data_IF_275940634100
#
_entry.id   IF_275940634100
#
_cell.length_a   1.000
_cell.length_b   1.000
_cell.length_c   1.000
_cell.angle_alpha   90.00
_cell.angle_beta   90.00
_cell.angle_gamma   90.00
#
_symmetry.space_group_name_H-M   'P 1'
#
loop_
_entity.id
_entity.type
_entity.pdbx_description
1 polymer ?
#
# COMPACT_ATOMS: atom_id res chain seq x y z
N UNK A 1 29.12 5.25 -17.56
CA UNK A 1 29.29 4.68 -16.40
C UNK A 1 28.71 3.98 -15.64
N UNK A 2 30.01 3.12 -15.08
CA UNK A 2 29.69 1.26 -14.97
C UNK A 2 28.62 0.86 -14.28
N UNK A 3 28.37 -0.47 -13.81
CA UNK A 3 27.28 -0.98 -12.76
C UNK A 3 28.00 -0.54 -11.38
N UNK A 4 29.16 -0.61 -10.81
CA UNK A 4 29.65 -0.17 -9.57
C UNK A 4 29.26 1.21 -9.20
N UNK A 5 29.61 2.23 -10.34
CA UNK A 5 30.05 3.37 -10.55
C UNK A 5 28.58 4.21 -9.91
N UNK A 6 27.66 3.56 -10.39
CA UNK A 6 26.63 3.70 -10.51
C UNK A 6 25.74 3.83 -9.16
N UNK A 7 26.17 2.15 -8.61
CA UNK A 7 25.73 1.66 -6.96
C UNK A 7 26.70 2.51 -6.04
N UNK A 8 27.77 3.09 -6.27
CA UNK A 8 28.49 3.48 -5.28
C UNK A 8 27.71 5.26 -5.16
N UNK A 9 27.42 5.67 -6.14
CA UNK A 9 26.90 7.04 -6.31
C UNK A 9 25.71 7.23 -6.11
N UNK A 10 24.79 6.05 -6.39
CA UNK A 10 23.31 6.30 -6.09
C UNK A 10 22.62 5.25 -5.10
N UNK A 11 23.05 4.55 -4.54
CA UNK A 11 22.55 3.54 -3.79
C UNK A 11 23.17 3.19 -2.89
N UNK A 12 24.47 3.46 -2.18
CA UNK A 12 25.77 3.28 -1.42
C UNK A 12 25.28 4.21 -0.20
N UNK A 13 24.94 3.93 0.68
CA UNK A 13 24.90 5.15 2.18
C UNK A 13 25.58 3.75 3.15
N UNK A 14 26.08 4.71 4.23
CA UNK A 14 26.65 4.53 5.33
C UNK A 14 25.36 3.24 6.33
N UNK A 15 25.62 2.30 6.56
CA UNK A 15 24.73 1.59 7.43
C UNK A 15 24.51 2.13 9.13
N UNK A 16 23.76 2.66 9.92
CA UNK A 16 23.56 3.12 10.49
C UNK A 16 23.05 1.80 11.65
N UNK A 17 21.73 0.98 11.13
CA UNK A 17 21.37 0.55 12.37
C UNK A 17 21.31 -1.43 12.24
N UNK A 18 22.34 -1.28 10.80
CA UNK A 18 22.38 -3.31 10.37
C UNK A 18 24.08 -3.47 10.60
N UNK A 19 24.25 -4.31 10.71
CA UNK A 19 25.59 -4.83 10.27
C UNK A 19 26.60 -4.74 9.00
N UNK A 20 26.08 -4.30 8.16
CA UNK A 20 26.13 -4.57 6.86
C UNK A 20 25.13 -3.02 6.38
N UNK A 21 25.59 -2.65 5.16
CA UNK A 21 25.22 -2.01 4.29
C UNK A 21 25.25 -2.23 3.02
N UNK A 22 25.18 -1.85 1.92
CA UNK A 22 25.71 -1.86 0.53
C UNK A 22 27.30 -2.35 0.16
N UNK A 23 27.70 -2.96 -0.15
CA UNK A 23 29.35 -2.98 -0.65
C UNK A 23 29.81 -4.48 0.15
N UNK A 24 28.70 -5.65 0.11
CA UNK A 24 29.18 -6.65 0.80
C UNK A 24 28.66 -7.77 -0.04
N UNK A 25 29.22 -9.17 -0.12
CA UNK A 25 28.36 -10.10 -0.69
C UNK A 25 26.57 -10.48 -0.53
N UNK A 26 26.59 -10.01 1.04
CA UNK A 26 25.10 -10.40 1.78
C UNK A 26 25.02 -9.51 2.46
N UNK A 27 23.72 -8.88 2.78
CA UNK A 27 23.74 -8.46 4.18
C UNK A 27 23.48 -9.09 5.12
N UNK A 28 23.52 -8.55 6.70
CA UNK A 28 23.74 -9.35 7.48
C UNK A 28 22.27 -8.61 8.75
N UNK A 29 21.24 -9.32 8.59
CA UNK A 29 19.88 -8.81 9.40
C UNK A 29 20.25 -9.10 10.81
N UNK A 30 19.30 -8.70 12.10
CA UNK A 30 19.57 -9.19 13.35
C UNK A 30 18.21 -8.40 13.55
N UNK A 31 16.98 -9.27 13.59
CA UNK A 31 15.64 -8.92 14.18
C UNK A 31 16.40 -8.67 15.76
N UNK A 32 15.91 -8.21 16.31
CA UNK A 32 15.78 -7.90 18.07
C UNK A 32 15.21 -9.06 18.32
N UNK A 33 16.02 -8.68 19.88
CA UNK A 33 15.07 -10.30 21.02
C UNK A 33 13.66 -10.41 20.89
N UNK A 34 13.30 -11.43 20.79
CA UNK A 34 11.41 -11.79 21.02
C UNK A 34 10.64 -11.14 19.58
N UNK A 35 11.19 -10.97 18.75
CA UNK A 35 10.66 -10.46 17.30
C UNK A 35 10.60 -11.63 16.25
N UNK A 36 9.79 -11.27 15.03
CA UNK A 36 9.72 -11.85 13.98
C UNK A 36 10.11 -11.62 12.78
N UNK A 37 11.18 -12.28 11.37
CA UNK A 37 11.09 -11.09 10.77
C UNK A 37 9.47 -11.19 9.84
N UNK A 38 9.42 -10.16 9.20
CA UNK A 38 8.24 -10.03 8.66
C UNK A 38 9.11 -9.85 6.70
N UNK A 39 8.59 -10.32 6.02
CA UNK A 39 9.53 -10.22 4.52
C UNK A 39 8.07 -9.87 3.41
N UNK A 40 8.36 -8.96 2.94
CA UNK A 40 7.12 -9.23 1.62
C UNK A 40 8.16 -8.27 0.21
N UNK A 41 7.87 -9.11 -1.12
CA UNK A 41 8.35 -8.26 -2.55
C UNK A 41 7.74 -8.37 -3.47
N UNK A 42 7.81 -6.83 -3.46
CA UNK A 42 6.63 -6.80 -4.90
C UNK A 42 7.57 -5.98 -6.15
N UNK A 43 7.34 -6.35 -6.97
CA UNK A 43 7.71 -5.94 -8.53
C UNK A 43 6.81 -4.76 -9.35
N UNK A 44 7.72 -3.71 -9.81
CA UNK A 44 6.93 -2.18 -10.71
C UNK A 44 7.46 -2.61 -12.19
N UNK A 45 6.77 -3.03 -12.94
CA UNK A 45 6.76 -3.14 -14.41
C UNK A 45 6.38 -2.06 -14.95
N UNK A 46 7.41 -1.25 -16.03
CA UNK A 46 7.04 -0.38 -16.41
C UNK A 46 5.74 -0.55 -17.78
N UNK A 47 4.96 0.43 -17.87
CA UNK A 47 3.53 0.59 -19.07
C UNK A 47 2.73 -0.31 -18.11
N UNK A 48 2.98 -1.25 -16.70
CA UNK A 48 1.96 -2.29 -16.26
C UNK A 48 1.68 -1.36 -14.58
N UNK A 49 2.59 -0.94 -13.83
CA UNK A 49 2.25 -0.62 -12.45
C UNK A 49 2.71 1.41 -12.57
N UNK A 50 3.59 1.63 -13.68
CA UNK A 50 3.79 2.57 -13.66
C UNK A 50 3.47 2.83 -15.56
N UNK A 51 2.94 4.60 -15.07
CA UNK A 51 3.69 4.93 -16.89
C UNK A 51 4.86 5.48 -17.17
N UNK A 52 5.36 5.09 -18.06
CA UNK A 52 6.52 5.63 -18.63
C UNK A 52 7.48 7.51 -18.33
N UNK A 53 6.12 8.12 -18.49
CA UNK A 53 6.23 9.32 -18.19
C UNK A 53 5.95 10.24 -16.39
N UNK A 54 6.22 8.95 -15.85
CA UNK A 54 6.33 9.17 -14.34
C UNK A 54 7.67 10.00 -13.92
N UNK A 55 7.37 11.15 -13.08
CA UNK A 55 8.76 11.73 -12.97
C UNK A 55 9.59 10.53 -11.99
N UNK A 56 10.44 10.27 -12.00
CA UNK A 56 11.86 9.03 -11.34
C UNK A 56 11.50 9.56 -9.60
N UNK A 57 12.03 10.55 -9.38
CA UNK A 57 11.96 10.44 -7.59
C UNK A 57 10.51 10.19 -6.56
N UNK A 58 9.18 10.66 -7.68
CA UNK A 58 8.08 9.88 -7.41
C UNK A 58 8.14 8.52 -7.27
N UNK A 59 8.62 7.91 -8.57
CA UNK A 59 8.71 6.60 -8.88
C UNK A 59 9.80 5.75 -7.85
N UNK A 60 10.74 6.25 -7.13
CA UNK A 60 11.37 5.84 -6.50
C UNK A 60 10.72 6.26 -5.08
N UNK A 61 9.77 6.87 -4.88
CA UNK A 61 8.98 6.80 -3.31
C UNK A 61 7.88 5.74 -3.73
N UNK A 62 7.38 5.61 -4.71
CA UNK A 62 6.03 4.45 -4.87
C UNK A 62 6.83 2.76 -4.68
N UNK A 63 8.12 2.87 -5.49
CA UNK A 63 8.88 1.84 -4.86
C UNK A 63 8.95 0.90 -4.16
N UNK A 64 9.46 2.00 -2.79
CA UNK A 64 9.57 1.59 -2.08
C UNK A 64 7.85 1.63 -0.96
N UNK A 65 6.86 2.13 -1.16
CA UNK A 65 6.00 2.56 -0.57
C UNK A 65 5.08 1.48 -0.67
N UNK A 66 5.04 0.94 -1.67
CA UNK A 66 3.65 -0.78 -2.29
C UNK A 66 4.50 -1.58 -0.87
N UNK A 67 5.86 -1.77 -1.05
CA UNK A 67 6.49 -2.95 -0.35
C UNK A 67 6.14 -2.23 1.60
N UNK A 68 6.41 -1.32 1.84
CA UNK A 68 5.86 -0.83 2.64
C UNK A 68 4.84 -1.37 3.65
N UNK A 69 3.76 -0.64 2.73
CA UNK A 69 2.20 -0.97 2.90
C UNK A 69 2.05 -2.33 3.38
N UNK A 70 2.65 -3.25 2.52
CA UNK A 70 2.63 -4.85 2.71
C UNK A 70 3.36 -4.83 4.39
N UNK A 71 4.09 -4.49 5.05
CA UNK A 71 4.65 -4.54 6.57
C UNK A 71 3.63 -3.59 7.48
N UNK A 72 3.07 -2.39 6.83
CA UNK A 72 2.04 -1.92 7.73
C UNK A 72 0.53 -2.91 7.55
N UNK A 73 0.43 -3.74 7.28
CA UNK A 73 -1.07 -4.68 6.72
C UNK A 73 -0.54 -5.76 7.61
N UNK A 74 1.17 -5.77 7.86
CA UNK A 74 1.74 -7.06 9.03
C UNK A 74 1.50 -6.41 10.43
N UNK A 75 1.52 -5.25 10.58
CA UNK A 75 1.94 -4.35 11.16
C UNK A 75 3.20 -4.46 11.63
N UNK A 76 4.53 -4.33 10.72
CA UNK A 76 5.42 -4.32 11.28
C UNK A 76 6.59 -2.85 11.07
N UNK A 77 7.64 -3.37 12.23
CA UNK A 77 8.54 -1.89 11.96
C UNK A 77 8.98 -2.18 10.99
N UNK A 78 9.40 -1.85 9.72
CA UNK A 78 10.79 -1.93 8.94
C UNK A 78 11.78 -1.61 9.04
N UNK A 79 12.78 -2.36 8.51
CA UNK A 79 14.09 -2.80 9.22
C UNK A 79 15.13 -2.53 8.18
N UNK A 80 14.58 -3.28 6.98
CA UNK A 80 15.71 -2.80 5.95
C UNK A 80 14.69 -3.17 4.59
N UNK A 81 15.74 -3.23 3.32
CA UNK A 81 15.18 -3.62 1.97
C UNK A 81 16.56 -3.78 1.23
N UNK A 82 16.60 -4.68 0.14
CA UNK A 82 16.91 -4.78 -1.07
C UNK A 82 16.08 -4.51 -2.43
N UNK A 83 17.41 -3.85 -3.42
CA UNK A 83 16.70 -3.40 -4.49
C UNK A 83 17.82 -4.38 -5.72
N UNK A 84 16.29 -4.89 -6.58
CA UNK A 84 16.57 -5.64 -8.01
C UNK A 84 16.59 -4.23 -8.50
N UNK A 85 17.04 -3.95 -9.48
CA UNK A 85 17.03 -2.81 -10.92
C UNK A 85 17.64 -3.30 -11.82
N UNK A 86 16.47 -3.38 -13.02
CA UNK A 86 16.48 -3.35 -14.10
C UNK A 86 16.77 -2.19 -14.97
N UNK A 87 17.69 -1.55 -15.82
CA UNK A 87 17.70 -0.36 -16.61
C UNK A 87 18.34 -0.58 -17.89
N UNK A 88 17.24 0.37 -19.33
CA UNK A 88 17.84 -0.29 -20.46
C UNK A 88 19.21 0.83 -20.52
N UNK A 89 19.64 1.72 -20.01
CA UNK A 89 20.41 2.52 -19.93
C UNK A 89 20.37 2.98 -18.68
N UNK A 90 22.31 3.51 -18.40
CA UNK A 90 22.83 3.73 -17.11
C UNK A 90 22.63 5.62 -17.35
N UNK A 91 21.43 6.18 -16.76
CA UNK A 91 20.74 7.27 -17.30
C UNK A 91 20.76 8.07 -16.12
N UNK A 92 22.25 8.91 -15.54
CA UNK A 92 21.75 9.94 -14.57
C UNK A 92 20.68 11.01 -13.82
N UNK A 93 20.15 11.54 -15.24
CA UNK A 93 19.36 12.04 -15.03
C UNK A 93 18.37 11.70 -14.38
N UNK A 94 17.81 10.22 -14.49
CA UNK A 94 16.85 9.27 -14.05
C UNK A 94 17.54 9.03 -12.77
N UNK A 95 18.51 8.51 -12.77
CA UNK A 95 19.28 7.80 -11.25
C UNK A 95 19.10 8.74 -10.08
N UNK A 96 19.57 9.38 -10.54
CA UNK A 96 19.64 11.05 -9.27
C UNK A 96 18.18 11.25 -8.51
N UNK A 97 17.23 11.55 -9.59
CA UNK A 97 15.93 11.20 -8.86
C UNK A 97 15.30 10.15 -8.21
N UNK A 98 15.48 9.42 -8.63
CA UNK A 98 14.54 8.20 -8.10
C UNK A 98 15.41 7.77 -6.87
N UNK A 99 16.69 7.51 -7.31
CA UNK A 99 17.63 7.66 -5.81
C UNK A 99 17.35 8.53 -4.69
N UNK A 100 16.85 9.82 -4.60
CA UNK A 100 16.16 10.62 -3.66
C UNK A 100 14.90 10.42 -3.39
N UNK A 101 14.16 10.20 -4.08
CA UNK A 101 12.45 9.62 -3.93
C UNK A 101 12.70 8.31 -3.22
N UNK A 102 13.20 7.22 -3.10
CA UNK A 102 13.46 6.32 -2.74
C UNK A 102 14.06 6.44 -1.21
N UNK A 103 15.01 7.06 -0.84
CA UNK A 103 16.45 7.23 0.26
C UNK A 103 15.22 8.19 1.25
N UNK A 104 14.35 9.22 0.48
CA UNK A 104 13.93 10.48 1.38
C UNK A 104 12.30 9.78 2.07
N UNK A 105 12.06 8.73 1.47
CA UNK A 105 10.88 7.50 1.66
C UNK A 105 11.90 6.52 3.25
N UNK A 106 13.00 5.78 2.75
CA UNK A 106 13.60 5.03 3.41
C UNK A 106 13.52 5.10 4.87
N UNK A 107 14.07 6.73 4.67
CA UNK A 107 14.55 7.43 5.55
C UNK A 107 13.55 7.96 6.82
N UNK A 108 12.63 8.24 6.52
CA UNK A 108 11.55 8.89 6.99
C UNK A 108 10.95 7.65 7.87
N UNK A 109 10.97 6.06 7.11
CA UNK A 109 10.73 5.04 8.01
C UNK A 109 11.66 3.84 8.82
N UNK A 110 13.00 4.72 8.53
CA UNK A 110 13.75 4.35 9.16
C UNK A 110 14.46 2.55 8.37
N UNK A 111 13.88 2.44 7.21
CA UNK A 111 14.29 1.48 6.17
C UNK A 111 15.84 1.80 5.48
N UNK A 112 16.80 0.34 5.93
CA UNK A 112 18.11 0.50 5.52
C UNK A 112 17.82 0.14 3.98
N UNK A 113 18.66 0.47 2.97
CA UNK A 113 18.97 -0.15 1.70
C UNK A 113 19.94 -0.95 1.91
N UNK A 114 20.18 -2.57 2.03
CA UNK A 114 21.08 -2.95 2.75
C UNK A 114 21.99 -4.19 1.68
N UNK A 115 21.26 -4.19 0.13
CA UNK A 115 22.30 -4.90 -0.76
C UNK A 115 20.99 -4.75 -2.10
N UNK A 116 21.61 -5.40 -3.19
CA UNK A 116 20.04 -5.29 -4.40
C UNK A 116 21.26 -5.79 -5.28
N UNK A 117 20.52 -5.70 -6.48
CA UNK A 117 21.09 -6.02 -7.99
C UNK A 117 20.78 -4.95 -8.88
N UNK A 118 21.75 -4.76 -9.99
CA UNK A 118 21.63 -3.80 -10.62
C UNK A 118 22.16 -4.68 -11.94
N UNK A 119 21.08 -4.35 -13.12
CA UNK A 119 21.64 -5.13 -14.39
C UNK A 119 21.03 -4.13 -15.54
N UNK A 120 21.34 -4.22 -16.99
CA UNK A 120 20.49 -3.72 -17.93
C UNK A 120 19.73 -4.56 -18.73
N UNK A 121 18.55 -4.53 -18.79
CA UNK A 121 17.41 -4.81 -19.23
C UNK A 121 15.90 -3.91 -19.43
N UNK A 122 14.96 -4.37 -19.73
CA UNK A 122 14.04 -3.14 -19.55
C UNK A 122 13.61 -2.83 -18.29
N UNK A 123 12.95 -1.67 -18.38
CA UNK A 123 12.55 -0.78 -16.93
C UNK A 123 12.09 -1.65 -15.69
N UNK A 124 12.65 -2.42 -14.81
CA UNK A 124 11.91 -3.04 -14.13
C UNK A 124 12.67 -2.75 -12.36
N UNK A 125 11.67 -2.74 -11.61
CA UNK A 125 11.83 -2.25 -9.87
C UNK A 125 11.69 -3.37 -9.28
N UNK A 126 12.53 -4.16 -8.83
CA UNK A 126 11.88 -5.31 -7.65
C UNK A 126 12.50 -5.29 -5.94
N UNK A 127 12.11 -4.83 -4.91
CA UNK A 127 11.88 -4.47 -3.83
C UNK A 127 11.87 -5.95 -3.14
N UNK A 128 12.87 -6.01 -2.22
CA UNK A 128 12.25 -7.03 -1.24
C UNK A 128 12.67 -5.85 0.10
N UNK A 129 11.52 -6.19 1.04
CA UNK A 129 11.49 -5.48 2.59
C UNK A 129 11.69 -6.61 3.74
N UNK A 130 12.15 -6.18 4.50
CA UNK A 130 12.15 -6.51 5.86
C UNK A 130 12.14 -6.18 7.24
N UNK A 131 10.96 -6.15 7.55
CA UNK A 131 10.38 -5.64 8.99
C UNK A 131 10.52 -6.60 10.35
N UNK A 132 10.49 -6.21 11.23
CA UNK A 132 10.20 -6.98 12.63
C UNK A 132 8.74 -7.06 13.35
N UNK A 133 8.07 -7.87 13.73
CA UNK A 133 6.92 -7.35 14.13
C UNK A 133 7.18 -8.51 15.73
N UNK A 134 6.66 -8.05 16.98
CA UNK A 134 6.66 -9.11 18.58
C UNK A 134 5.85 -10.24 18.06
N UNK A 135 6.88 -11.32 18.36
CA UNK A 135 6.06 -12.60 18.06
C UNK A 135 4.50 -12.99 19.00
N UNK A 136 4.29 -12.98 17.60
CA UNK A 136 2.07 -13.79 17.90
C UNK A 136 1.77 -12.42 17.71
N UNK A 137 1.66 -11.48 17.76
CA UNK A 137 1.18 -10.40 17.20
C UNK A 137 1.34 -9.68 15.60
N UNK A 138 1.69 -10.22 14.67
CA UNK A 138 1.89 -10.09 13.28
C UNK A 138 0.13 -9.91 12.95
N UNK A 139 -0.41 -9.14 12.33
CA UNK A 139 -1.70 -8.58 11.87
C UNK A 139 -1.61 -9.79 10.96
N UNK A 140 -2.66 -10.65 10.35
CA UNK A 140 -3.41 -11.34 9.45
C UNK A 140 -4.42 -11.12 8.69
N UNK A 141 -4.28 -11.79 7.43
CA UNK A 141 -5.85 -11.62 6.79
C UNK A 141 -6.79 -12.47 7.08
N UNK A 142 -6.16 -13.37 8.05
CA UNK A 142 -7.23 -14.46 8.73
C UNK A 142 -7.35 -14.21 10.16
N UNK A 143 -8.43 -14.20 10.71
CA UNK A 143 -9.20 -13.53 11.83
C UNK A 143 -10.49 -12.77 11.87
N UNK A 144 -10.53 -12.32 11.31
CA UNK A 144 -11.82 -11.58 10.83
C UNK A 144 -13.64 -12.70 11.80
N UNK A 145 -13.69 -11.56 12.11
CA UNK A 145 -15.08 -12.75 13.18
C UNK A 145 -16.59 -11.93 13.24
N UNK A 146 -17.67 -12.42 12.62
CA UNK A 146 -19.07 -11.97 12.08
C UNK A 146 -19.21 -11.59 13.63
N UNK A 147 -19.64 -10.37 13.44
CA UNK A 147 -19.94 -8.78 14.42
C UNK A 147 -18.83 -7.96 14.48
N UNK A 148 -17.49 -8.11 13.92
CA UNK A 148 -16.78 -7.02 13.69
C UNK A 148 -17.04 -6.15 12.57
N UNK A 149 -16.81 -4.96 13.33
CA UNK A 149 -16.52 -3.44 12.09
C UNK A 149 -15.31 -3.92 11.33
N UNK A 150 -15.93 -3.30 10.24
CA UNK A 150 -14.55 -3.14 9.16
C UNK A 150 -14.36 -1.35 8.60
N UNK A 151 -12.87 -1.56 8.59
CA UNK A 151 -12.93 -0.33 8.41
C UNK A 151 -11.95 -0.03 7.49
N UNK A 152 -11.51 1.19 6.87
CA UNK A 152 -10.70 1.55 6.01
C UNK A 152 -9.76 2.68 6.40
N UNK A 153 -8.21 2.97 5.66
CA UNK A 153 -8.07 4.03 6.11
C UNK A 153 -7.69 5.06 4.92
N UNK A 154 -7.59 6.24 5.54
CA UNK A 154 -7.23 7.38 4.44
C UNK A 154 -8.36 7.73 3.78
N UNK A 155 -8.33 7.82 2.12
CA UNK A 155 -9.11 7.61 0.90
C UNK A 155 -8.84 6.61 0.14
N UNK A 156 -9.64 6.07 -0.58
CA UNK A 156 -9.64 5.32 -1.84
C UNK A 156 -10.29 6.19 -3.15
N UNK A 157 -9.66 5.23 -4.50
CA UNK A 157 -10.49 5.67 -5.68
C UNK A 157 -9.51 7.01 -6.03
N UNK A 158 -8.70 7.68 -5.55
CA UNK A 158 -7.92 8.86 -6.01
C UNK A 158 -6.62 8.53 -6.95
N UNK A 159 -6.29 7.74 -6.61
CA UNK A 159 -5.14 6.95 -7.68
C UNK A 159 -5.70 6.31 -9.01
N UNK A 160 -7.21 5.63 -8.89
CA UNK A 160 -7.84 5.47 -9.95
C UNK A 160 -8.09 6.70 -11.25
N UNK A 161 -8.67 7.70 -10.15
CA UNK A 161 -8.93 8.99 -10.76
C UNK A 161 -8.00 9.56 -11.76
N UNK A 162 -6.72 9.92 -11.48
CA UNK A 162 -5.58 9.96 -11.79
C UNK A 162 -4.64 9.06 -12.87
N UNK A 163 -4.46 8.33 -12.80
CA UNK A 163 -4.69 6.56 -14.18
C UNK A 163 -5.67 7.07 -15.40
N UNK A 164 -7.12 7.21 -15.03
CA UNK A 164 -7.95 7.30 -16.04
C UNK A 164 -7.91 9.20 -16.26
N UNK A 165 -7.59 9.94 -15.67
CA UNK A 165 -7.11 10.86 -16.55
C UNK A 165 -5.86 10.98 -17.27
N UNK A 166 -4.69 10.52 -16.67
CA UNK A 166 -3.46 10.06 -17.77
C UNK A 166 -4.00 9.35 -19.18
N UNK A 167 -4.57 8.38 -18.73
CA UNK A 167 -5.42 7.61 -20.20
C UNK A 167 -5.99 8.40 -21.06
N UNK A 168 -6.44 9.46 -20.87
CA UNK A 168 -6.93 10.47 -21.23
C UNK A 168 -8.64 10.50 -21.60
N UNK A 169 -9.13 9.76 -20.54
CA UNK A 169 -10.63 9.14 -20.51
C UNK A 169 -11.72 10.22 -19.80
N UNK A 170 -11.03 11.30 -18.97
CA UNK A 170 -11.56 12.51 -18.66
C UNK A 170 -10.64 13.84 -18.69
N UNK A 171 -11.26 14.52 -18.27
CA UNK A 171 -10.38 15.72 -17.84
C UNK A 171 -10.87 16.40 -16.76
N UNK A 172 -10.10 16.97 -15.61
CA UNK A 172 -10.17 17.36 -14.51
C UNK A 172 -9.07 18.49 -14.37
N UNK A 173 -9.51 19.41 -13.24
CA UNK A 173 -8.92 20.91 -12.97
C UNK A 173 -7.52 20.52 -12.78
N UNK A 174 -6.52 21.19 -13.08
CA UNK A 174 -4.72 20.64 -12.74
C UNK A 174 -4.38 20.52 -11.02
N UNK A 175 -5.33 21.55 -10.17
CA UNK A 175 -5.06 21.42 -8.47
C UNK A 175 -5.78 19.73 -8.22
N UNK A 176 -7.23 19.28 -9.00
CA UNK A 176 -7.72 17.77 -8.59
C UNK A 176 -6.80 17.13 -9.46
N UNK A 177 -6.28 17.17 -10.18
CA UNK A 177 -5.45 16.50 -10.85
C UNK A 177 -4.01 15.77 -10.51
N UNK A 178 -3.59 17.18 -9.50
CA UNK A 178 -2.47 16.77 -9.21
C UNK A 178 -2.40 16.45 -7.45
N UNK A 179 -3.60 16.58 -6.96
CA UNK A 179 -4.26 15.60 -5.53
C UNK A 179 -4.09 14.37 -6.13
N UNK A 180 -4.61 13.82 -6.83
CA UNK A 180 -5.11 12.34 -7.25
C UNK A 180 -3.91 11.72 -7.77
N UNK A 181 -2.92 12.71 -8.63
CA UNK A 181 -1.38 11.96 -8.86
C UNK A 181 -0.57 12.12 -7.83
N UNK A 182 -0.71 12.71 -6.66
CA UNK A 182 0.33 12.31 -5.40
C UNK A 182 0.07 11.04 -4.81
N UNK A 183 -1.78 10.73 -4.92
CA UNK A 183 -2.11 9.43 -4.15
C UNK A 183 -1.47 8.18 -5.02
N UNK A 184 -1.16 8.07 -6.51
CA UNK A 184 -0.90 7.52 -7.36
C UNK A 184 0.57 7.14 -7.32
N UNK A 185 0.97 8.61 -7.13
CA UNK A 185 2.60 8.20 -7.76
C UNK A 185 3.59 8.42 -6.35
N UNK A 186 2.99 9.22 -5.24
CA UNK A 186 3.40 9.35 -3.72
C UNK A 186 2.41 8.68 -2.71
N UNK A 187 2.08 6.97 -2.89
CA UNK A 187 1.50 6.41 -1.94
C UNK A 187 1.81 6.52 -0.37
N UNK A 188 0.92 6.81 0.57
CA UNK A 188 1.76 6.92 2.38
C UNK A 188 1.48 5.63 2.81
N UNK A 189 2.32 4.58 3.14
CA UNK A 189 1.96 3.29 3.37
C UNK A 189 2.08 3.61 5.01
N UNK A 190 0.73 2.94 5.77
CA UNK A 190 0.08 3.21 6.87
C UNK A 190 0.90 2.60 8.02
N UNK A 191 2.60 2.03 8.06
CA UNK A 191 2.84 1.62 8.85
C UNK A 191 2.92 2.11 10.38
N UNK A 192 2.83 3.50 10.84
CA UNK A 192 2.45 3.38 12.15
C UNK A 192 1.45 3.23 12.67
N UNK A 193 -0.06 3.31 11.81
CA UNK A 193 -1.04 2.68 11.85
C UNK A 193 -1.06 1.39 12.14
N UNK A 194 -0.57 0.58 11.13
CA UNK A 194 -0.44 -1.04 10.98
C UNK A 194 0.22 -1.04 12.80
N UNK A 195 0.99 -0.69 13.34
CA UNK A 195 1.69 -1.42 14.61
C UNK A 195 0.92 -0.39 15.63
N UNK A 196 0.00 0.33 15.47
CA UNK A 196 -0.80 0.64 16.52
C UNK A 196 -2.23 -0.08 16.65
N UNK A 197 -2.69 -0.90 15.29
CA UNK A 197 -3.18 -1.80 15.35
C UNK A 197 -2.99 -3.35 16.18
N UNK A 198 -1.81 -3.44 16.16
CA UNK A 198 -1.52 -4.53 17.22
C UNK A 198 -2.49 -5.04 18.19
N UNK A 199 -2.79 -6.18 18.08
CA UNK A 199 -3.86 -6.82 19.54
C UNK A 199 -5.26 -5.85 19.57
N UNK A 200 -5.56 -4.92 18.13
CA UNK A 200 -7.05 -4.23 18.06
C UNK A 200 -7.64 -4.94 17.14
N UNK A 201 -6.91 -4.81 15.84
CA UNK A 201 -7.29 -5.54 14.21
C UNK A 201 -7.38 -7.29 14.93
N UNK A 202 -8.92 -7.45 14.69
CA UNK A 202 -8.96 -9.26 14.11
C UNK A 202 -8.34 -9.62 12.98
N UNK A 203 -8.31 -8.77 11.88
CA UNK A 203 -7.64 -9.14 10.51
C UNK A 203 -7.25 -7.72 10.04
N UNK A 204 -6.53 -8.15 8.95
CA UNK A 204 -6.15 -6.90 8.21
C UNK A 204 -5.06 -7.29 6.58
N UNK A 205 -5.36 -6.52 5.88
CA UNK A 205 -4.59 -6.42 4.76
C UNK A 205 -4.56 -5.05 3.96
N UNK A 206 -3.53 -4.84 3.17
CA UNK A 206 -3.60 -3.22 2.45
C UNK A 206 -5.05 -3.30 1.62
N UNK A 207 -5.40 -1.81 0.77
CA UNK A 207 -5.84 -2.12 -0.55
C UNK A 207 -4.60 -1.73 -1.61
N UNK A 208 -4.29 -3.02 -2.35
CA UNK A 208 -3.57 -2.23 -3.51
C UNK A 208 -4.41 -2.72 -4.82
N UNK A 209 -4.99 -3.81 -4.98
CA UNK A 209 -6.02 -4.29 -5.91
C UNK A 209 -7.47 -3.61 -6.03
N UNK A 210 -7.53 -3.18 -4.83
CA UNK A 210 -9.08 -2.58 -4.67
C UNK A 210 -10.04 -3.33 -3.68
N UNK A 211 -10.64 -2.58 -2.92
CA UNK A 211 -11.23 -2.60 -1.80
C UNK A 211 -12.02 -3.93 -1.58
N UNK A 212 -12.51 -4.22 -2.66
CA UNK A 212 -13.36 -5.70 -2.87
C UNK A 212 -12.71 -6.51 -3.49
N UNK A 213 -11.59 -6.27 -3.91
CA UNK A 213 -10.78 -8.03 -4.11
C UNK A 213 -9.87 -8.25 -2.98
N UNK A 214 -9.32 -7.08 -2.17
CA UNK A 214 -8.84 -7.20 -0.99
C UNK A 214 -9.49 -7.51 0.03
N UNK A 215 -10.18 -7.24 0.09
CA UNK A 215 -11.85 -7.86 1.20
C UNK A 215 -11.61 -9.05 0.85
N UNK A 216 -12.44 -9.81 -0.39
CA UNK A 216 -12.11 -10.88 -0.25
C UNK A 216 -11.03 -11.88 0.02
N UNK A 217 -9.63 -11.77 -0.26
CA UNK A 217 -8.63 -12.16 0.45
C UNK A 217 -9.11 -12.50 1.99
N UNK A 218 -9.41 -11.18 2.58
CA UNK A 218 -9.84 -11.58 4.22
C UNK A 218 -11.04 -12.51 4.77
N UNK A 219 -11.70 -12.14 3.54
CA UNK A 219 -13.17 -13.06 4.18
C UNK A 219 -12.87 -14.69 3.89
N UNK A 220 -12.48 -14.53 2.68
CA UNK A 220 -11.71 -16.26 2.68
C UNK A 220 -10.61 -16.52 3.57
N UNK A 221 -10.17 -16.09 3.71
CA UNK A 221 -9.17 -16.66 4.87
C UNK A 221 -9.63 -16.39 6.53
N UNK A 222 -10.52 -16.17 6.40
CA UNK A 222 -11.63 -16.26 7.78
C UNK A 222 -12.72 -16.62 7.79
N UNK A 223 -12.81 -17.12 6.81
CA UNK A 223 -14.42 -18.03 5.93
C UNK A 223 -15.92 -17.74 6.89
N UNK A 224 -15.50 -16.36 6.38
CA UNK A 224 -17.00 -15.29 7.16
C UNK A 224 -17.42 -14.29 5.57
N UNK A 225 -18.60 -13.69 5.48
CA UNK A 225 -18.79 -12.63 4.64
C UNK A 225 -18.61 -11.12 5.36
N UNK A 226 -18.94 -10.02 4.63
CA UNK A 226 -19.41 -8.49 4.85
C UNK A 226 -20.83 -7.99 4.26
N UNK A 227 -20.82 -7.05 4.95
CA UNK A 227 -21.84 -5.80 4.71
C UNK A 227 -21.41 -4.86 4.71
N UNK A 228 -21.34 -4.33 3.76
CA UNK A 228 -20.71 -2.74 2.92
C UNK A 228 -21.93 -1.75 2.90
N UNK A 229 -21.86 -1.25 3.56
CA UNK A 229 -22.52 0.76 3.09
C UNK A 229 -21.77 1.47 2.50
N UNK A 230 -22.53 1.21 1.13
CA UNK A 230 -21.92 1.96 -0.37
C UNK A 230 -21.99 3.99 -0.17
N UNK A 231 -22.73 4.29 0.74
CA UNK A 231 -22.61 5.40 1.04
C UNK A 231 -21.41 5.92 2.30
N UNK A 232 -20.50 5.52 2.71
CA UNK A 232 -19.60 5.16 3.71
C UNK A 232 -18.86 5.64 3.11
N UNK A 233 -18.70 4.44 1.68
CA UNK A 233 -17.80 3.99 0.74
C UNK A 233 -17.53 5.56 0.06
N UNK A 234 -18.80 5.90 -1.02
CA UNK A 234 -18.72 7.70 -1.62
C UNK A 234 -17.84 8.35 -0.61
N UNK A 235 -18.05 8.59 0.44
CA UNK A 235 -17.37 9.37 1.16
C UNK A 235 -15.88 9.35 1.15
N UNK A 236 -15.26 8.03 0.72
CA UNK A 236 -13.48 7.65 1.08
C UNK A 236 -13.12 9.14 0.19
N UNK A 237 -13.25 8.83 -1.01
CA UNK A 237 -12.46 9.71 -2.53
C UNK A 237 -12.70 11.18 -1.61
N UNK A 238 -11.31 11.69 -1.66
CA UNK A 238 -10.93 12.95 -1.10
C UNK A 238 -11.08 14.01 -2.36
N UNK A 239 -10.77 13.50 -3.74
CA UNK A 239 -11.07 14.44 -4.70
C UNK A 239 -12.42 15.13 -5.01
N UNK A 240 -12.62 16.52 -4.76
CA UNK A 240 -13.89 16.88 -4.91
C UNK A 240 -14.26 17.08 -6.51
N UNK A 241 -14.31 15.98 -7.35
CA UNK A 241 -14.37 16.33 -8.67
C UNK A 241 -16.15 15.49 -9.09
N UNK A 242 -16.32 16.30 -9.81
CA UNK A 242 -17.85 16.28 -10.33
C UNK A 242 -17.90 14.42 -10.94
N UNK A 243 -18.38 13.65 -10.60
CA UNK A 243 -18.24 12.70 -10.71
C UNK A 243 -19.68 11.98 -10.41
N UNK A 244 -20.37 11.10 -11.60
CA UNK A 244 -21.53 10.37 -11.45
C UNK A 244 -21.40 9.57 -10.12
N UNK A 245 -22.24 9.14 -9.10
CA UNK A 245 -22.73 8.07 -8.04
C UNK A 245 -21.66 6.99 -8.45
N UNK A 246 -22.51 5.88 -9.40
CA UNK A 246 -21.93 4.95 -10.02
C UNK A 246 -20.34 4.81 -10.27
N UNK A 247 -19.75 5.47 -11.14
CA UNK A 247 -18.55 6.02 -11.86
C UNK A 247 -17.92 5.94 -9.99
N UNK A 248 -18.08 7.35 -9.40
CA UNK A 248 -17.24 7.06 -8.32
C UNK A 248 -17.17 5.76 -7.33
N UNK A 249 -18.35 5.15 -7.06
CA UNK A 249 -18.42 4.03 -6.06
C UNK A 249 -17.70 2.73 -6.71
N UNK A 250 -17.75 2.82 -8.10
CA UNK A 250 -16.66 1.74 -8.97
C UNK A 250 -15.26 2.06 -8.71
N UNK A 251 -14.84 2.96 -8.57
CA UNK A 251 -13.57 3.65 -7.95
C UNK A 251 -13.18 3.32 -7.18
N UNK A 252 -14.03 3.55 -6.23
CA UNK A 252 -13.64 3.29 -4.82
C UNK A 252 -13.32 2.09 -4.58
N UNK A 253 -14.34 0.99 -5.13
CA UNK A 253 -14.60 0.01 -4.73
C UNK A 253 -13.56 -1.25 -5.19
N UNK A 254 -12.77 -0.88 -6.41
CA UNK A 254 -12.79 -1.80 -7.18
C UNK A 254 -11.53 -0.98 -8.07
N UNK A 255 -11.02 0.45 -7.62
CA UNK A 255 -9.59 1.47 -8.23
C UNK A 255 -8.94 0.40 -6.84
N UNK A 256 -7.44 0.20 -8.42
CA UNK A 256 -6.33 -0.16 -7.48
C UNK A 256 -5.00 0.79 -6.76
N UNK A 257 -4.51 0.44 -6.56
CA UNK A 257 -3.01 1.53 -5.95
C UNK A 257 -3.38 2.54 -5.06
N UNK A 258 -3.99 2.61 -4.00
CA UNK A 258 -4.86 3.27 -2.90
C UNK A 258 -4.00 3.02 -1.61
N UNK A 259 -3.17 1.40 -1.76
CA UNK A 259 -2.23 1.08 -0.32
C UNK A 259 -2.42 1.98 0.98
N UNK A 260 -3.91 1.86 1.17
CA UNK A 260 -4.43 2.08 2.44
C UNK A 260 -4.57 0.78 3.40
N UNK A 261 -4.67 0.88 4.72
CA UNK A 261 -5.22 -0.73 5.55
C UNK A 261 -6.96 -0.93 5.51
N UNK A 262 -7.25 -1.57 5.05
CA UNK A 262 -8.29 -2.16 5.42
C UNK A 262 -8.06 -3.30 6.90
N UNK A 263 -9.17 -3.30 7.70
CA UNK A 263 -9.17 -4.19 8.94
C UNK A 263 -10.52 -4.32 9.65
N UNK A 264 -10.07 -5.47 10.21
CA UNK A 264 -11.61 -5.46 11.19
C UNK A 264 -11.09 -5.52 12.21
N UNK A 265 -11.64 -4.75 13.63
CA UNK A 265 -12.21 -4.73 15.08
C UNK A 265 -13.44 -4.98 15.75
N UNK A 266 -13.59 -5.61 16.56
CA UNK A 266 -14.14 -5.91 17.60
C UNK A 266 -15.13 -4.64 17.59
N UNK A 267 -16.78 -4.45 17.41
CA UNK A 267 -17.14 -3.33 18.01
C UNK A 267 -17.37 -2.69 19.02
N UNK A 268 -17.16 -3.19 20.13
CA UNK A 268 -16.34 -2.62 21.53
C UNK A 268 -15.10 -2.32 21.90
N UNK A 269 -14.86 -2.10 20.26
CA UNK A 269 -13.13 -1.58 20.52
C UNK A 269 -13.30 -0.24 19.15
N UNK A 270 -14.18 0.16 19.42
CA UNK A 270 -14.42 1.23 18.55
C UNK A 270 -13.48 2.55 18.98
N UNK A 271 -13.82 2.94 20.52
CA UNK A 271 -12.57 4.07 21.08
C UNK A 271 -11.21 3.58 20.82
N UNK A 272 -10.58 2.44 20.92
CA UNK A 272 -9.43 2.65 20.88
C UNK A 272 -8.63 2.42 19.28
N UNK A 273 -9.57 1.56 18.26
CA UNK A 273 -9.18 1.98 17.14
C UNK A 273 -9.08 3.89 16.62
N UNK A 274 -10.44 4.43 17.12
CA UNK A 274 -10.04 5.76 17.15
C UNK A 274 -8.87 6.43 17.91
N UNK A 275 -8.34 6.01 18.89
CA UNK A 275 -7.02 6.56 19.53
C UNK A 275 -6.03 6.14 18.88
N UNK A 276 -6.10 4.81 18.47
CA UNK A 276 -4.45 4.48 17.83
C UNK A 276 -4.37 5.46 15.74
N UNK A 277 -5.50 5.52 15.85
CA UNK A 277 -6.00 6.56 14.18
C UNK A 277 -5.50 7.67 14.63
N UNK A 278 -6.00 8.26 15.66
CA UNK A 278 -5.34 9.64 16.31
C UNK A 278 -4.02 9.94 16.27
N UNK A 279 -3.06 8.60 17.40
CA UNK A 279 -1.87 8.45 17.17
C UNK A 279 -1.06 8.40 16.38
N UNK A 280 -1.58 7.54 14.88
CA UNK A 280 -1.16 7.13 14.18
C UNK A 280 -1.02 8.73 12.76
N UNK A 281 -1.84 9.48 13.28
CA UNK A 281 -2.02 10.78 12.22
C UNK A 281 -3.00 10.01 11.35
N UNK A 282 -3.60 9.26 11.51
CA UNK A 282 -4.50 8.80 10.09
C UNK A 282 -5.89 8.45 10.44
N UNK A 283 -6.80 8.85 9.15
CA UNK A 283 -8.11 8.82 9.34
C UNK A 283 -8.22 6.90 9.16
N UNK A 284 -9.14 6.77 9.58
CA UNK A 284 -10.26 5.80 9.47
C UNK A 284 -11.75 5.92 9.69
N UNK A 285 -12.43 5.03 8.71
CA UNK A 285 -13.81 5.35 8.23
C UNK A 285 -13.99 4.06 8.71
N UNK A 286 -15.41 3.90 9.80
CA UNK A 286 -16.01 2.42 9.44
C UNK A 286 -16.96 2.32 8.10
N UNK A 287 -16.55 1.41 7.44
CA UNK A 287 -17.35 1.24 6.01
C UNK A 287 -18.64 -0.36 5.96
N UNK A 288 -18.58 -0.70 7.26
CA UNK A 288 -19.46 -2.37 7.30
C UNK A 288 -19.23 -2.93 8.42
N UNK A 289 -19.74 -4.04 8.09
CA UNK A 289 -19.61 -5.33 9.15
C UNK A 289 -19.22 -6.38 8.22
N UNK A 290 -18.57 -7.56 9.43
CA UNK A 290 -18.39 -8.92 9.08
C UNK A 290 -19.44 -9.54 9.50
N UNK A 291 -19.92 -10.43 8.98
CA UNK A 291 -21.15 -11.35 8.79
C UNK A 291 -20.57 -12.60 8.87
N UNK A 292 -21.53 -13.72 9.50
CA UNK A 292 -21.18 -15.39 9.69
C UNK A 292 -21.41 -15.73 7.88
N UNK A 293 -22.61 -15.24 7.44
CA UNK A 293 -22.61 -16.04 6.51
C UNK A 293 -21.98 -15.69 5.13
N UNK A 294 -21.38 -16.38 4.46
CA UNK A 294 -20.15 -16.34 3.36
C UNK A 294 -20.85 -15.17 1.94
N UNK A 295 -19.38 -14.21 1.38
CA UNK A 295 -20.29 -13.30 0.77
C UNK A 295 -19.83 -12.34 1.17
N UNK A 296 -20.06 -10.84 -0.24
CA UNK A 296 -20.00 -10.01 0.05
C UNK A 296 -21.16 -8.93 -0.93
N UNK A 297 -21.63 -8.14 0.24
CA UNK A 297 -23.32 -7.64 -0.10
C UNK A 297 -22.71 -6.50 0.58
N UNK A 298 -23.13 -5.44 -0.62
CA UNK A 298 -23.36 -4.57 -1.07
C UNK A 298 -24.60 -3.64 -0.59
N UNK A 299 -24.57 -2.21 0.68
CA UNK A 299 -26.16 -1.94 0.76
C UNK A 299 -25.93 -0.23 0.22
N UNK A 300 -27.32 0.08 0.03
CA UNK A 300 -27.47 1.47 -0.38
C UNK A 300 -28.04 2.33 0.93
N UNK A 301 -27.83 3.67 1.23
CA UNK A 301 -28.30 4.60 2.14
C UNK A 301 -29.63 4.52 2.81
N UNK A 302 -30.52 3.38 1.89
CA UNK A 302 -31.83 2.94 1.95
C UNK A 302 -31.71 1.31 2.71
N UNK A 303 -30.41 0.77 2.72
CA UNK A 303 -31.12 -0.33 3.04
C UNK A 303 -30.77 -1.66 2.26
N UNK A 304 -31.29 -0.99 0.81
CA UNK A 304 -31.37 -2.11 -0.15
C UNK A 304 -29.99 -2.37 -0.71
N UNK A 305 -29.86 -3.82 -0.88
CA UNK A 305 -28.74 -4.40 -1.98
C UNK A 305 -28.82 -4.08 -2.91
N UNK A 306 -26.83 -3.69 -3.77
CA UNK A 306 -27.10 -3.03 -4.60
C UNK A 306 -26.42 -4.49 -5.50
N UNK A 307 -26.87 -5.06 -6.46
CA UNK A 307 -26.45 -6.73 -7.09
C UNK A 307 -25.76 -6.03 -8.10
N UNK A 308 -25.00 -4.76 -8.44
CA UNK A 308 -23.72 -4.49 -9.63
C UNK A 308 -22.74 -5.62 -8.65
N UNK A 309 -22.21 -6.33 -9.91
CA UNK A 309 -20.42 -6.52 -9.91
C UNK A 309 -19.74 -5.73 -10.34
N UNK A 310 -18.77 -5.90 -9.53
CA UNK A 310 -17.37 -4.86 -9.64
C UNK A 310 -16.06 -5.95 -9.80
N UNK A 311 -15.33 -5.61 -10.94
CA UNK A 311 -14.38 -6.30 -11.91
C UNK A 311 -13.22 -5.81 -10.63
N UNK A 312 -12.72 -7.02 -9.88
CA UNK A 312 -11.01 -6.34 -9.11
C UNK A 312 -10.04 -6.40 -10.28
N UNK A 313 -8.61 -5.72 -10.17
CA UNK A 313 -7.63 -5.86 -11.15
C UNK A 313 -6.84 -7.31 -10.97
N UNK A 314 -6.52 -7.83 -12.33
CA UNK A 314 -5.95 -9.09 -12.12
C UNK A 314 -4.81 -9.24 -13.25
N UNK A 315 -3.45 -9.64 -13.05
CA UNK A 315 -2.46 -9.26 -13.94
C UNK A 315 -2.87 -10.45 -15.31
N UNK A 316 -3.12 -11.35 -15.09
CA UNK A 316 -3.83 -12.49 -16.49
C UNK A 316 -5.23 -12.30 -16.51
N UNK A 317 -6.27 -11.64 -16.57
CA UNK A 317 -7.41 -11.81 -16.82
C UNK A 317 -7.41 -11.04 -18.49
#
# INVERSE_FOLDING_TARGET
MGEFDLIERFFKRPARRNALGVGDDCALLAPAAGMQLAVSSDMLVEGRHFLPAVDPARLGHKALAVNLSDLAACGAQPLAFTLALSLPQADEAWLAPFARGLFALAEAHECELVGGDTTRGPLNICITVFGEVPAGQALLRSGARAGDDLYVSGSLGDARLALEVSRGALSVPADALERARARLDLPTPRVALGQALRGLATACIDVSDGLLGDLRHVLRASAVGAAIDAGACLALMDCAVQLDPDTRLEWVLAGGDDYELLFTAAADRRQQVEAAARAAGTRVTRIGRIEAAPGLRLFDATGHRIARQFASFDHFA
#
